data_IF_289413142688
#
_entry.id   IF_289413142688
#
_cell.length_a   1.000
_cell.length_b   1.000
_cell.length_c   1.000
_cell.angle_alpha   90.00
_cell.angle_beta   90.00
_cell.angle_gamma   90.00
#
_symmetry.space_group_name_H-M   'P 1'
#
loop_
_entity.id
_entity.type
_entity.pdbx_description
1 polymer ?
#
# COMPACT_ATOMS: atom_id res chain seq x y z
N UNK A 1 17.63 12.02 -9.48
CA UNK A 1 16.84 12.35 -8.84
C UNK A 1 16.99 13.47 -7.74
N UNK A 2 16.81 14.65 -7.94
CA UNK A 2 17.54 15.95 -6.98
C UNK A 2 15.88 16.28 -5.85
N UNK A 3 16.35 15.44 -5.00
CA UNK A 3 15.22 15.41 -3.83
C UNK A 3 15.23 16.47 -2.95
N UNK A 4 14.53 17.80 -2.26
CA UNK A 4 14.62 18.22 -1.74
C UNK A 4 14.01 18.26 0.07
N UNK A 5 13.46 17.03 0.21
CA UNK A 5 13.56 16.57 1.40
C UNK A 5 14.98 15.83 2.10
N UNK A 6 15.47 16.54 2.99
CA UNK A 6 16.85 16.00 3.86
C UNK A 6 15.86 15.16 5.06
N UNK A 7 16.18 14.08 5.35
CA UNK A 7 16.29 12.98 6.50
C UNK A 7 17.29 12.19 6.35
N UNK A 8 18.14 12.20 6.86
CA UNK A 8 19.80 10.70 6.80
C UNK A 8 19.01 9.66 8.42
N UNK A 9 18.40 10.00 9.23
CA UNK A 9 17.77 9.34 10.01
C UNK A 9 17.39 7.82 9.97
N UNK A 10 18.28 6.85 9.83
CA UNK A 10 18.00 5.66 9.62
C UNK A 10 16.65 4.61 10.11
N UNK A 11 15.94 4.20 9.37
CA UNK A 11 14.75 3.87 9.84
C UNK A 11 15.10 2.34 10.44
N UNK A 12 15.93 1.49 9.73
CA UNK A 12 16.18 0.16 9.76
C UNK A 12 17.43 -0.10 9.04
N UNK A 13 18.28 -1.34 9.30
CA UNK A 13 19.38 -2.36 8.44
C UNK A 13 18.03 -3.14 7.77
N UNK A 14 18.56 -3.13 6.58
CA UNK A 14 17.68 -4.50 5.76
C UNK A 14 18.47 -4.92 4.87
N UNK A 15 19.18 -6.48 5.02
CA UNK A 15 19.63 -7.47 3.51
C UNK A 15 22.01 -6.47 3.85
N UNK A 16 22.26 -5.79 5.01
CA UNK A 16 23.01 -4.79 5.03
C UNK A 16 23.17 -3.55 4.34
N UNK A 17 22.01 -3.49 4.45
CA UNK A 17 21.72 -1.43 3.87
C UNK A 17 20.74 -0.94 4.42
N UNK A 18 21.10 0.46 4.99
CA UNK A 18 20.47 1.27 5.76
C UNK A 18 19.41 1.80 5.34
N UNK A 19 18.45 1.52 5.46
CA UNK A 19 16.54 2.28 5.03
C UNK A 19 16.55 3.11 5.99
N UNK A 20 15.85 4.44 5.08
CA UNK A 20 16.09 5.94 5.02
C UNK A 20 14.17 5.75 4.46
N UNK A 21 13.65 6.89 5.53
CA UNK A 21 12.33 7.44 5.03
C UNK A 21 11.78 7.23 3.25
N UNK A 22 12.99 7.76 2.74
CA UNK A 22 12.62 7.95 1.38
C UNK A 22 12.38 6.13 0.15
N UNK A 23 13.43 5.20 0.78
CA UNK A 23 13.56 4.09 0.95
C UNK A 23 12.01 3.39 1.19
N UNK A 24 11.23 3.96 2.00
CA UNK A 24 10.04 2.82 2.48
C UNK A 24 9.02 3.24 1.31
N UNK A 25 9.44 4.88 0.94
CA UNK A 25 8.27 5.64 0.24
C UNK A 25 8.28 4.83 -1.06
N UNK A 26 9.51 5.05 -1.66
CA UNK A 26 10.10 4.03 -3.19
C UNK A 26 9.55 2.41 -2.43
N UNK A 27 9.31 1.78 -1.84
CA UNK A 27 9.12 0.71 -1.65
C UNK A 27 7.29 0.29 -1.55
N UNK A 28 6.59 1.47 -1.05
CA UNK A 28 5.18 1.58 -1.31
C UNK A 28 4.81 1.25 -2.48
N UNK A 29 5.20 2.72 -3.44
CA UNK A 29 5.19 3.23 -4.71
C UNK A 29 5.27 1.86 -5.61
N UNK A 30 6.34 1.21 -5.12
CA UNK A 30 6.51 -0.18 -5.88
C UNK A 30 5.64 -1.28 -5.90
N UNK A 31 5.50 -1.41 -4.40
CA UNK A 31 4.50 -2.34 -4.20
C UNK A 31 3.17 -1.84 -4.21
N UNK A 32 2.74 -0.59 -4.72
CA UNK A 32 1.58 -0.11 -4.93
C UNK A 32 0.82 -0.16 -3.35
N UNK A 33 1.14 0.66 -2.46
CA UNK A 33 0.75 0.45 -1.54
C UNK A 33 0.61 1.71 -0.56
N UNK A 34 -0.56 1.97 -0.42
CA UNK A 34 -1.38 3.73 0.21
C UNK A 34 -0.56 3.82 1.54
N UNK A 35 0.31 4.74 1.67
CA UNK A 35 0.93 5.10 2.39
C UNK A 35 0.48 6.28 3.43
N UNK A 36 0.33 6.88 4.10
CA UNK A 36 -0.11 7.55 5.57
C UNK A 36 1.12 8.19 5.91
N UNK A 37 1.46 9.63 5.83
CA UNK A 37 2.51 9.66 6.40
C UNK A 37 2.12 10.82 8.14
N UNK A 38 1.90 10.28 9.16
CA UNK A 38 1.61 11.43 10.21
C UNK A 38 2.70 11.33 11.48
N UNK A 39 2.59 12.49 11.50
CA UNK A 39 3.36 13.25 13.11
C UNK A 39 3.00 15.02 12.75
N UNK A 40 3.84 15.57 13.73
CA UNK A 40 3.42 17.11 13.82
C UNK A 40 4.15 18.01 12.42
N UNK A 41 3.20 19.14 12.91
CA UNK A 41 3.55 20.21 11.58
C UNK A 41 4.92 20.43 12.09
N UNK A 42 5.61 20.35 10.70
CA UNK A 42 7.04 21.22 10.23
C UNK A 42 8.18 19.24 10.13
N UNK A 43 7.31 18.33 10.42
CA UNK A 43 8.53 17.64 10.27
C UNK A 43 8.54 16.51 8.88
N UNK A 44 8.28 17.70 7.74
CA UNK A 44 8.69 17.68 6.70
C UNK A 44 7.72 16.56 5.79
N UNK A 45 6.26 16.17 6.28
CA UNK A 45 5.29 15.30 5.56
C UNK A 45 5.04 15.88 4.01
N UNK A 46 4.74 17.00 4.01
CA UNK A 46 4.31 17.50 2.89
C UNK A 46 5.68 17.68 2.20
N UNK A 47 6.60 18.07 2.35
CA UNK A 47 7.08 18.28 1.15
C UNK A 47 7.80 16.33 0.78
N UNK A 48 8.51 15.49 1.81
CA UNK A 48 7.99 14.68 1.12
C UNK A 48 7.41 13.79 0.02
N UNK A 49 5.67 13.99 0.37
CA UNK A 49 4.76 13.76 -0.43
C UNK A 49 5.20 14.66 -1.44
N UNK A 50 5.53 15.75 -1.68
CA UNK A 50 5.37 16.82 -2.82
C UNK A 50 6.76 15.94 -3.22
N UNK A 51 7.74 15.82 -3.53
CA UNK A 51 8.99 15.40 -3.93
C UNK A 51 9.04 13.73 -4.70
N UNK A 52 8.10 13.14 -3.98
CA UNK A 52 7.27 11.98 -4.88
C UNK A 52 6.70 12.67 -6.00
N UNK A 53 5.71 13.40 -6.23
CA UNK A 53 5.18 13.61 -7.14
C UNK A 53 5.91 14.42 -8.62
N UNK A 54 7.05 14.42 -8.10
CA UNK A 54 8.25 14.78 -9.16
C UNK A 54 8.06 13.48 -10.03
N UNK A 55 8.46 12.35 -9.60
CA UNK A 55 8.24 11.14 -10.09
C UNK A 55 7.35 10.86 -11.04
N UNK A 56 6.15 11.27 -11.32
CA UNK A 56 4.93 10.85 -11.89
C UNK A 56 4.70 12.32 -12.89
N UNK A 57 5.42 13.39 -12.46
CA UNK A 57 5.20 14.53 -13.45
C UNK A 57 3.63 14.80 -13.50
N UNK A 58 2.66 15.09 -14.97
CA UNK A 58 1.51 15.08 -14.77
C UNK A 58 0.90 14.61 -14.64
N UNK A 59 1.08 13.28 -13.94
CA UNK A 59 0.27 12.05 -13.51
C UNK A 59 -0.32 11.76 -12.38
N UNK A 60 0.68 12.86 -11.66
CA UNK A 60 0.27 13.15 -10.40
C UNK A 60 -0.95 13.92 -9.68
N UNK A 61 -1.78 13.75 -8.74
CA UNK A 61 -3.11 14.73 -8.57
C UNK A 61 -2.18 15.42 -6.74
N UNK A 62 -2.88 16.50 -6.70
CA UNK A 62 -2.35 16.86 -4.98
C UNK A 62 -4.17 17.28 -4.46
N UNK A 63 -4.33 16.93 -3.98
CA UNK A 63 -5.51 17.74 -2.80
C UNK A 63 -4.92 18.06 -1.52
N UNK A 64 -5.33 19.04 -1.12
CA UNK A 64 -5.41 19.83 0.22
C UNK A 64 -6.60 19.40 0.91
N UNK A 65 -6.91 18.87 2.01
CA UNK A 65 -7.80 18.78 2.86
C UNK A 65 -8.52 19.62 3.71
N UNK A 66 -9.26 19.91 3.56
CA UNK A 66 -10.25 21.21 4.31
C UNK A 66 -11.71 20.37 4.76
N UNK A 67 -12.16 21.14 5.60
CA UNK A 67 -13.57 20.68 6.50
C UNK A 67 -14.66 21.03 5.91
N UNK A 68 -14.56 22.08 4.88
CA UNK A 68 -15.35 23.03 3.98
C UNK A 68 -15.48 21.93 2.67
N UNK A 69 -14.50 21.62 2.08
CA UNK A 69 -14.53 20.22 0.84
C UNK A 69 -15.54 19.45 0.68
N UNK A 70 -16.55 19.31 -0.55
CA UNK A 70 -17.38 19.16 -0.65
C UNK A 70 -16.85 18.20 -1.64
N UNK A 71 -17.97 16.60 -2.21
CA UNK A 71 -17.03 15.45 -2.87
C UNK A 71 -17.24 16.30 -4.40
N UNK A 72 -17.97 17.07 -5.05
CA UNK A 72 -18.01 18.25 -6.43
C UNK A 72 -16.97 18.93 -6.45
N UNK A 73 -15.95 19.17 -5.68
CA UNK A 73 -14.69 20.09 -6.13
C UNK A 73 -13.74 18.36 -6.35
N UNK A 74 -13.70 17.22 -5.52
CA UNK A 74 -13.05 16.57 -5.83
C UNK A 74 -13.69 16.09 -7.57
N UNK A 75 -14.74 15.52 -7.43
CA UNK A 75 -14.89 15.46 -9.21
C UNK A 75 -14.73 17.03 -9.92
N UNK A 76 -14.78 18.22 -9.98
CA UNK A 76 -14.11 18.81 -10.69
C UNK A 76 -12.80 18.65 -10.91
N UNK A 77 -11.99 18.23 -10.37
CA UNK A 77 -10.36 17.59 -9.94
C UNK A 77 -10.25 16.78 -10.91
N UNK A 78 -11.52 15.98 -11.38
CA UNK A 78 -11.59 14.98 -12.20
C UNK A 78 -12.79 15.42 -13.64
N UNK A 79 -13.03 16.57 -13.33
CA UNK A 79 -14.02 17.07 -14.11
C UNK A 79 -15.17 16.21 -14.94
N UNK A 80 -15.69 15.22 -14.00
CA UNK A 80 -16.81 14.55 -14.19
C UNK A 80 -17.94 14.52 -14.80
N UNK A 81 -18.35 16.07 -15.09
CA UNK A 81 -19.78 16.26 -15.30
C UNK A 81 -19.78 16.29 -17.00
N UNK A 82 -18.94 15.81 -17.56
CA UNK A 82 -19.15 15.30 -19.07
C UNK A 82 -19.20 13.90 -19.28
N UNK A 83 -19.17 13.30 -18.43
CA UNK A 83 -19.21 11.55 -18.44
C UNK A 83 -20.49 10.91 -18.50
N UNK A 84 -21.74 11.90 -17.93
CA UNK A 84 -22.87 12.33 -17.98
C UNK A 84 -23.71 11.73 -19.44
N UNK A 85 -23.01 12.26 -20.34
CA UNK A 85 -23.56 12.43 -21.58
C UNK A 85 -23.53 10.86 -22.14
N UNK A 86 -24.32 10.16 -22.03
CA UNK A 86 -24.68 9.06 -23.38
C UNK A 86 -25.01 9.19 -24.78
N UNK A 87 -23.97 8.95 -25.32
CA UNK A 87 -24.48 9.59 -27.09
C UNK A 87 -25.68 8.03 -27.07
N UNK A 88 -26.43 8.55 -28.03
CA UNK A 88 -27.61 7.58 -28.63
C UNK A 88 -27.47 6.57 -29.77
N UNK A 89 -26.00 6.26 -29.67
CA UNK A 89 -25.25 5.50 -30.86
C UNK A 89 -24.37 4.69 -30.40
N UNK A 90 -24.58 3.26 -30.90
CA UNK A 90 -23.30 2.15 -30.60
C UNK A 90 -21.85 2.34 -31.63
N UNK A 91 -20.80 3.37 -31.23
CA UNK A 91 -19.58 4.15 -31.95
C UNK A 91 -18.49 3.94 -30.27
N UNK A 92 -17.93 3.04 -30.56
CA UNK A 92 -16.94 3.30 -29.91
C UNK A 92 -15.34 3.70 -30.44
N UNK A 93 -14.90 5.06 -29.32
CA UNK A 93 -13.35 5.58 -30.09
C UNK A 93 -12.31 4.66 -29.31
N UNK A 94 -11.80 4.37 -30.26
CA UNK A 94 -10.66 3.82 -30.16
C UNK A 94 -9.50 4.64 -30.76
N UNK A 95 -8.66 4.70 -29.41
CA UNK A 95 -7.16 5.86 -29.81
C UNK A 95 -6.33 4.95 -30.44
N UNK A 96 -5.51 5.41 -31.92
CA UNK A 96 -4.33 4.37 -32.21
C UNK A 96 -3.96 4.86 -31.11
N UNK A 97 -2.78 4.05 -30.49
CA UNK A 97 -1.96 4.23 -29.22
C UNK A 97 -0.37 4.69 -30.13
N UNK A 98 0.31 4.40 -31.27
CA UNK A 98 1.08 5.00 -32.25
C UNK A 98 0.91 6.45 -32.42
N UNK A 99 -0.31 6.75 -33.31
CA UNK A 99 -0.69 8.10 -33.92
C UNK A 99 -1.17 9.13 -32.68
N UNK A 100 -1.63 8.73 -31.83
CA UNK A 100 -2.79 9.46 -30.92
C UNK A 100 -3.95 9.83 -31.18
N UNK A 101 -4.61 9.37 -32.61
CA UNK A 101 -5.45 9.92 -33.50
C UNK A 101 -6.52 9.14 -33.08
N UNK A 102 -7.86 9.37 -32.71
CA UNK A 102 -9.21 9.15 -32.34
C UNK A 102 -9.76 8.12 -33.47
N UNK A 103 -9.69 6.83 -33.62
CA UNK A 103 -10.37 6.22 -34.86
C UNK A 103 -11.69 6.08 -34.38
N UNK A 104 -12.79 5.70 -35.18
CA UNK A 104 -14.29 5.02 -34.71
C UNK A 104 -14.81 3.79 -35.50
N UNK A 105 -15.20 3.23 -34.69
CA UNK A 105 -15.52 1.55 -35.01
C UNK A 105 -16.65 1.78 -34.97
N UNK A 106 -17.95 0.57 -36.03
CA UNK A 106 -18.87 0.54 -35.85
C UNK A 106 -19.07 -1.02 -35.72
N UNK A 107 -19.99 -2.00 -34.55
CA UNK A 107 -20.18 -3.03 -35.17
C UNK A 107 -20.71 -3.72 -36.15
N UNK A 108 -20.58 -4.89 -37.29
CA UNK A 108 -21.15 -5.15 -38.30
C UNK A 108 -20.85 -6.37 -38.48
N UNK A 109 -21.37 -7.14 -38.80
CA UNK A 109 -21.80 -8.78 -38.68
C UNK A 109 -21.59 -9.31 -40.07
N UNK A 110 -20.53 -9.51 -40.46
CA UNK A 110 -20.28 -10.40 -41.69
C UNK A 110 -19.90 -11.97 -41.65
N UNK A 111 -20.28 -12.66 -42.73
CA UNK A 111 -20.42 -14.32 -42.47
C UNK A 111 -20.80 -14.82 -41.05
N UNK A 112 -22.14 -14.13 -40.34
CA UNK A 112 -22.37 -14.23 -39.13
C UNK A 112 -21.07 -14.26 -38.41
N UNK A 113 -20.20 -13.61 -38.10
CA UNK A 113 -19.29 -13.27 -37.53
C UNK A 113 -19.29 -11.87 -37.03
N UNK A 114 -19.41 -11.21 -36.17
CA UNK A 114 -18.99 -9.40 -35.37
C UNK A 114 -17.87 -8.95 -35.55
N UNK A 115 -17.53 -7.86 -36.32
CA UNK A 115 -16.40 -7.44 -36.71
C UNK A 115 -16.76 -5.77 -36.20
N UNK A 116 -15.70 -5.21 -35.84
CA UNK A 116 -15.84 -4.09 -35.97
C UNK A 116 -14.97 -3.16 -37.42
N UNK A 117 -15.93 -2.54 -37.69
CA UNK A 117 -15.07 -1.38 -38.85
C UNK A 117 -14.73 -0.13 -38.87
N UNK A 118 -13.81 0.05 -39.18
CA UNK A 118 -13.43 1.36 -39.15
C UNK A 118 -14.06 2.35 -40.47
N UNK A 119 -15.13 3.45 -39.73
CA UNK A 119 -15.71 4.37 -40.00
C UNK A 119 -14.38 5.22 -41.61
N UNK A 120 -15.28 5.33 -42.32
CA UNK A 120 -14.59 6.19 -43.19
C UNK A 120 -13.87 7.40 -43.31
N UNK A 121 -12.94 8.13 -43.68
CA UNK A 121 -12.42 9.40 -43.37
C UNK A 121 -13.53 10.59 -43.60
N UNK A 122 -14.34 10.95 -44.63
CA UNK A 122 -15.50 11.50 -44.58
C UNK A 122 -16.75 11.53 -43.62
N UNK A 123 -16.97 10.52 -43.29
CA UNK A 123 -17.83 9.89 -41.86
C UNK A 123 -17.29 10.08 -40.44
N UNK A 124 -16.12 9.97 -40.79
CA UNK A 124 -15.20 10.44 -39.44
C UNK A 124 -15.19 11.64 -39.20
N UNK A 125 -14.91 12.41 -40.48
CA UNK A 125 -14.74 13.93 -40.14
C UNK A 125 -16.40 14.57 -39.65
N UNK A 126 -17.55 13.86 -40.15
CA UNK A 126 -18.65 14.30 -39.45
C UNK A 126 -18.77 13.89 -38.04
N UNK A 127 -18.77 12.98 -37.87
CA UNK A 127 -19.10 12.69 -36.57
C UNK A 127 -18.02 13.39 -35.68
N UNK A 128 -16.91 13.47 -35.58
CA UNK A 128 -15.69 14.51 -35.12
C UNK A 128 -16.55 15.67 -35.11
N UNK A 129 -17.12 16.38 -36.15
CA UNK A 129 -17.97 17.85 -36.20
C UNK A 129 -19.02 17.99 -34.98
N UNK A 130 -20.22 16.88 -34.94
CA UNK A 130 -20.77 16.52 -34.04
C UNK A 130 -20.42 16.50 -32.81
N UNK A 131 -19.10 15.49 -32.34
CA UNK A 131 -18.77 15.21 -31.45
C UNK A 131 -18.18 16.65 -30.41
N UNK A 132 -17.32 17.31 -31.69
CA UNK A 132 -16.94 18.45 -31.19
C UNK A 132 -17.40 19.48 -30.85
N UNK A 133 -18.91 19.75 -31.69
CA UNK A 133 -20.34 20.43 -30.45
C UNK A 133 -20.83 19.69 -29.39
N UNK A 134 -20.41 18.56 -28.96
CA UNK A 134 -21.07 18.07 -28.12
C UNK A 134 -20.02 17.75 -26.69
N UNK A 135 -18.31 17.48 -27.21
CA UNK A 135 -18.00 17.26 -25.91
C UNK A 135 -17.07 18.84 -25.56
N UNK A 136 -17.03 19.78 -26.11
CA UNK A 136 -16.32 20.80 -25.76
C UNK A 136 -15.15 20.46 -26.68
N UNK A 137 -13.96 21.79 -26.58
CA UNK A 137 -13.05 22.23 -27.25
C UNK A 137 -11.80 20.72 -27.07
N UNK A 138 -10.94 20.21 -28.16
CA UNK A 138 -9.67 19.06 -28.26
C UNK A 138 -8.95 19.00 -26.92
N UNK A 139 -8.96 20.63 -26.17
CA UNK A 139 -7.87 20.66 -25.11
C UNK A 139 -8.75 19.93 -23.93
N UNK A 140 -10.28 19.83 -23.72
CA UNK A 140 -11.39 19.21 -22.83
C UNK A 140 -10.76 17.25 -22.43
N UNK A 141 -10.87 17.11 -24.03
CA UNK A 141 -10.71 15.91 -24.26
C UNK A 141 -9.12 15.50 -23.70
N UNK A 142 -7.63 16.08 -24.05
CA UNK A 142 -6.77 15.48 -23.24
C UNK A 142 -6.81 16.03 -21.81
N UNK A 143 -7.43 16.90 -21.32
CA UNK A 143 -7.40 16.93 -19.89
C UNK A 143 -8.50 16.03 -19.45
N UNK A 144 -9.63 15.42 -20.23
CA UNK A 144 -10.27 13.91 -19.51
C UNK A 144 -9.36 12.80 -19.39
N UNK A 145 -8.63 12.84 -20.54
CA UNK A 145 -7.71 11.20 -21.19
C UNK A 145 -6.52 11.37 -19.55
N UNK A 146 -6.41 12.95 -19.79
CA UNK A 146 -4.83 13.14 -18.18
C UNK A 146 -5.41 12.58 -17.10
N UNK A 147 -6.62 12.58 -16.84
CA UNK A 147 -6.89 12.49 -15.87
C UNK A 147 -7.23 11.28 -15.58
N UNK A 148 -7.85 10.28 -16.60
CA UNK A 148 -7.84 8.63 -16.43
C UNK A 148 -6.26 8.31 -16.26
N UNK A 149 -5.52 9.32 -16.66
CA UNK A 149 -3.86 9.06 -16.60
C UNK A 149 -3.22 9.22 -15.56
N UNK A 150 -4.01 9.37 -13.81
CA UNK A 150 -3.25 9.79 -12.91
C UNK A 150 -3.41 8.40 -12.18
N UNK A 151 -2.19 8.25 -11.92
CA UNK A 151 -1.11 7.01 -11.03
C UNK A 151 -0.87 7.54 -9.42
N UNK A 152 -0.78 8.68 -9.37
CA UNK A 152 -0.50 9.33 -7.81
C UNK A 152 -1.59 10.02 -7.37
N UNK A 153 -1.74 9.87 -6.18
CA UNK A 153 -2.69 10.31 -5.57
C UNK A 153 -2.18 10.86 -4.50
N UNK A 154 -1.53 12.39 -4.16
CA UNK A 154 -1.37 13.31 -2.83
C UNK A 154 -2.49 14.00 -1.99
N UNK A 155 -2.50 13.58 -0.78
CA UNK A 155 -3.19 14.13 -0.12
C UNK A 155 -3.10 14.51 1.19
N UNK A 156 -2.87 16.24 0.98
CA UNK A 156 -2.16 16.97 2.62
C UNK A 156 -3.35 16.81 3.10
N UNK A 157 -2.97 17.02 4.60
CA UNK A 157 -4.15 16.92 6.11
C UNK A 157 -5.50 15.93 5.41
N UNK A 158 -5.33 14.64 5.16
CA UNK A 158 -6.44 13.89 5.02
C UNK A 158 -7.44 13.93 5.88
N UNK A 159 -6.83 13.79 7.31
CA UNK A 159 -7.63 14.09 8.82
C UNK A 159 -8.68 14.88 8.57
N UNK A 160 -8.60 15.89 7.97
CA UNK A 160 -9.11 17.52 7.98
C UNK A 160 -10.29 17.43 6.90
N UNK A 161 -10.30 16.45 6.07
CA UNK A 161 -11.30 16.23 4.85
C UNK A 161 -12.76 15.50 5.91
N UNK A 162 -14.22 15.81 5.90
CA UNK A 162 -15.34 15.36 5.56
C UNK A 162 -15.17 13.63 5.37
N UNK A 163 -15.81 12.73 6.05
CA UNK A 163 -16.09 11.35 5.45
C UNK A 163 -16.82 10.90 4.72
N UNK A 164 -17.16 11.51 3.72
CA UNK A 164 -17.78 11.63 2.27
C UNK A 164 -16.44 11.93 1.31
N UNK A 165 -15.82 12.51 1.72
CA UNK A 165 -14.45 13.15 0.40
C UNK A 165 -13.26 12.18 1.14
N UNK A 166 -13.21 12.19 1.88
CA UNK A 166 -12.34 10.91 2.52
C UNK A 166 -12.77 9.25 2.15
N UNK A 167 -13.87 8.75 1.97
CA UNK A 167 -14.05 7.71 1.38
C UNK A 167 -14.13 7.84 -0.41
N UNK A 168 -13.82 8.94 -1.21
CA UNK A 168 -14.15 8.77 -2.28
C UNK A 168 -12.70 8.68 -2.82
N UNK A 169 -11.81 10.07 -1.80
CA UNK A 169 -10.04 9.71 -2.22
C UNK A 169 -9.74 8.46 -2.18
N UNK A 170 -10.23 7.33 -1.06
CA UNK A 170 -9.61 6.37 -1.00
C UNK A 170 -10.25 5.65 -2.13
N UNK A 171 -10.90 5.52 -2.91
CA UNK A 171 -11.36 4.65 -3.99
C UNK A 171 -10.45 4.99 -5.61
N UNK A 172 -10.06 6.64 -4.96
CA UNK A 172 -9.17 7.30 -6.19
C UNK A 172 -7.88 6.32 -5.73
N UNK A 173 -7.19 6.14 -4.47
CA UNK A 173 -6.49 5.22 -4.16
C UNK A 173 -5.91 4.26 -4.73
N UNK A 174 -7.16 3.47 -4.25
CA UNK A 174 -7.65 2.02 -4.85
C UNK A 174 -7.64 1.81 -7.05
N UNK A 175 -7.77 2.88 -7.39
CA UNK A 175 -7.29 3.21 -9.02
C UNK A 175 -8.58 3.33 -9.54
N UNK A 176 -9.84 3.51 -9.07
CA UNK A 176 -11.39 3.91 -9.37
C UNK A 176 -12.22 5.23 -8.80
N UNK A 177 -12.75 5.51 -10.08
CA UNK A 177 -13.88 6.34 -9.46
C UNK A 177 -15.59 5.92 -9.49
N UNK A 178 -16.15 6.02 -8.34
CA UNK A 178 -17.77 5.60 -8.77
C UNK A 178 -18.57 6.78 -9.31
N UNK A 179 -19.48 6.52 -10.38
CA UNK A 179 -20.51 7.37 -10.71
C UNK A 179 -21.47 6.97 -10.90
N UNK A 180 -22.54 7.14 -10.33
CA UNK A 180 -23.98 6.64 -10.18
C UNK A 180 -23.68 5.13 -9.78
N UNK A 181 -23.24 5.27 -8.60
CA UNK A 181 -22.91 3.33 -8.43
C UNK A 181 -21.80 2.48 -9.63
N UNK A 182 -21.27 2.87 -10.52
CA UNK A 182 -20.81 2.59 -11.37
C UNK A 182 -19.24 2.86 -11.26
N UNK A 183 -18.06 1.49 -11.08
CA UNK A 183 -16.65 2.09 -10.78
C UNK A 183 -15.63 2.60 -11.76
N UNK A 184 -15.30 2.91 -12.45
CA UNK A 184 -14.44 3.90 -13.21
C UNK A 184 -13.51 3.31 -13.09
N UNK A 185 -12.42 2.45 -13.69
CA UNK A 185 -10.68 2.45 -13.43
C UNK A 185 -10.12 3.67 -14.10
N UNK A 186 -8.81 4.02 -13.20
CA UNK A 186 -8.08 5.11 -13.41
C UNK A 186 -6.50 4.97 -13.79
N UNK A 187 -5.72 4.93 -13.97
CA UNK A 187 -4.06 4.72 -14.12
C UNK A 187 -3.74 3.70 -14.49
N UNK A 188 -4.26 3.48 -15.62
CA UNK A 188 -3.93 2.22 -16.63
C UNK A 188 -3.12 0.94 -16.10
N UNK A 189 -4.16 0.51 -14.87
CA UNK A 189 -3.85 -0.24 -13.38
C UNK A 189 -2.95 -0.39 -12.71
N UNK A 190 -2.37 0.87 -12.74
CA UNK A 190 -1.53 1.28 -11.15
C UNK A 190 -2.51 3.18 -11.11
N UNK A 191 -2.10 2.49 -9.42
CA UNK A 191 -2.97 3.88 -8.74
C UNK A 191 -2.36 3.54 -7.49
N UNK A 192 -2.09 4.61 -6.75
CA UNK A 192 -1.69 4.84 -5.44
C UNK A 192 -1.73 5.81 -4.55
N UNK A 193 -1.96 5.83 -3.55
CA UNK A 193 -2.03 6.74 -2.28
C UNK A 193 -1.12 7.58 -1.71
N UNK A 194 -0.97 8.61 -1.57
CA UNK A 194 0.18 8.69 0.17
C UNK A 194 -0.98 10.16 0.16
N UNK A 195 -1.16 10.00 1.86
CA UNK A 195 -1.96 11.23 2.26
C UNK A 195 -0.81 11.28 3.40
N UNK A 196 -0.85 12.69 4.17
CA UNK A 196 -0.40 13.43 5.34
C UNK A 196 -1.37 13.74 6.28
N UNK A 197 -0.54 13.97 7.59
CA UNK A 197 -2.04 14.55 8.24
C UNK A 197 -0.92 14.72 9.91
N UNK A 198 -1.53 14.99 11.01
CA UNK A 198 -1.11 15.29 12.41
C UNK A 198 -2.23 14.39 13.07
N UNK A 199 -1.88 13.70 13.65
CA UNK A 199 -2.80 12.73 14.14
C UNK A 199 -2.09 12.59 15.87
N UNK A 200 -2.98 12.95 16.88
CA UNK A 200 -2.75 13.18 17.79
C UNK A 200 -2.64 14.10 18.77
N UNK A 201 -2.82 15.74 18.25
CA UNK A 201 -2.73 16.54 18.80
C UNK A 201 -3.83 16.94 19.52
N UNK A 202 -4.01 17.61 20.22
CA UNK A 202 -5.91 17.79 21.30
C UNK A 202 -6.91 18.90 20.60
N UNK A 203 -6.28 19.09 19.20
CA UNK A 203 -7.20 20.16 18.16
C UNK A 203 -7.86 19.06 17.50
N UNK A 204 -7.59 18.02 16.58
CA UNK A 204 -8.17 16.92 15.48
C UNK A 204 -9.43 16.28 15.99
N UNK A 205 -10.45 17.30 15.78
CA UNK A 205 -12.25 16.94 16.07
C UNK A 205 -12.47 15.46 15.78
N UNK A 206 -12.20 14.54 15.31
CA UNK A 206 -11.83 13.51 14.04
C UNK A 206 -11.21 12.03 14.39
N UNK A 207 -10.61 11.80 15.14
CA UNK A 207 -9.29 10.89 15.87
C UNK A 207 -10.37 9.77 15.53
N UNK A 208 -11.93 9.52 16.66
CA UNK A 208 -12.19 8.31 16.34
C UNK A 208 -12.47 7.67 15.15
N UNK A 209 -13.05 8.73 14.32
CA UNK A 209 -13.88 8.03 12.64
C UNK A 209 -12.87 7.63 11.74
N UNK A 210 -11.48 8.86 11.79
CA UNK A 210 -10.27 8.93 11.11
C UNK A 210 -9.48 7.35 11.18
N UNK A 211 -9.29 6.87 12.52
CA UNK A 211 -8.69 5.43 12.78
C UNK A 211 -9.27 4.86 12.17
N UNK A 212 -10.44 4.58 12.38
CA UNK A 212 -11.34 3.18 11.27
C UNK A 212 -10.99 3.47 10.01
N UNK A 213 -10.99 4.24 9.26
CA UNK A 213 -10.76 4.00 7.91
C UNK A 213 -9.23 4.47 7.24
N UNK A 214 -8.35 4.81 8.05
CA UNK A 214 -7.38 4.95 7.81
C UNK A 214 -6.33 3.15 8.08
N UNK A 215 -6.99 2.88 9.13
CA UNK A 215 -6.59 1.48 9.46
C UNK A 215 -7.10 0.38 8.18
N UNK A 216 -8.04 0.44 8.10
CA UNK A 216 -8.58 -0.56 7.18
C UNK A 216 -8.39 -0.23 5.57
N UNK A 217 -7.45 1.11 5.01
CA UNK A 217 -7.45 1.43 3.71
C UNK A 217 -5.73 1.98 3.35
N UNK A 218 -5.32 2.43 4.24
CA UNK A 218 -3.65 3.09 4.34
C UNK A 218 -3.19 2.04 4.48
N UNK A 219 -2.22 1.14 3.70
CA UNK A 219 -1.13 0.26 4.08
C UNK A 219 -0.91 0.26 5.01
N UNK A 220 0.27 1.54 4.55
CA UNK A 220 1.75 1.67 5.71
C UNK A 220 1.18 3.00 6.31
N UNK A 221 1.46 3.12 7.60
CA UNK A 221 1.24 4.29 8.52
C UNK A 221 2.63 4.53 8.98
N UNK A 222 3.80 5.37 8.82
CA UNK A 222 4.43 5.92 9.62
C UNK A 222 4.25 7.43 10.29
N UNK A 223 4.58 7.25 11.52
CA UNK A 223 4.73 8.34 12.06
C UNK A 223 6.20 9.01 12.37
N UNK A 224 6.41 10.23 11.29
CA UNK A 224 7.61 10.69 11.31
C UNK A 224 8.34 11.35 12.41
N UNK A 225 6.87 11.20 13.78
CA UNK A 225 7.86 12.05 14.53
C UNK A 225 9.24 11.13 15.42
N UNK A 226 9.25 9.52 14.86
CA UNK A 226 10.24 8.65 15.63
C UNK A 226 11.19 8.88 14.67
N UNK A 227 11.32 9.67 13.36
CA UNK A 227 12.23 9.50 12.46
C UNK A 227 12.96 10.85 12.09
N UNK A 228 13.07 12.19 13.19
CA UNK A 228 13.54 13.34 13.03
C UNK A 228 14.59 13.25 12.29
N UNK A 229 14.52 14.85 11.64
CA UNK A 229 15.92 14.77 10.66
C UNK A 229 17.13 15.54 12.05
N UNK A 230 18.39 14.36 11.91
CA UNK A 230 19.67 14.69 12.37
C UNK A 230 20.36 16.43 12.54
N UNK A 231 20.72 16.44 13.36
CA UNK A 231 20.99 17.99 13.86
C UNK A 231 21.96 18.21 12.49
N UNK A 232 22.84 17.57 11.57
CA UNK A 232 23.45 17.72 10.35
C UNK A 232 22.00 18.13 9.14
N UNK A 233 21.42 17.30 8.53
CA UNK A 233 20.43 17.62 8.43
C UNK A 233 19.46 19.07 8.73
N UNK A 234 19.10 19.27 10.08
CA UNK A 234 18.63 20.13 10.22
C UNK A 234 19.58 22.03 9.93
N UNK A 235 20.90 21.72 10.39
CA UNK A 235 21.89 22.50 9.75
C UNK A 235 21.93 22.77 8.29
N UNK A 236 21.80 21.46 7.39
CA UNK A 236 21.55 21.64 6.05
C UNK A 236 20.03 22.52 5.61
N UNK A 237 19.29 22.11 6.04
CA UNK A 237 18.06 22.68 6.14
C UNK A 237 17.97 23.96 5.99
N UNK A 238 18.42 24.29 7.39
CA UNK A 238 18.30 25.80 7.73
C UNK A 238 19.14 26.52 6.93
N UNK A 239 20.91 26.26 6.49
CA UNK A 239 21.51 27.01 5.87
C UNK A 239 21.66 27.14 4.23
N UNK A 240 19.93 26.31 4.10
CA UNK A 240 19.76 26.21 2.64
C UNK A 240 18.59 27.15 2.09
N UNK A 241 17.89 27.23 1.33
CA UNK A 241 16.67 28.21 1.05
C UNK A 241 16.03 28.61 2.67
N UNK A 242 15.72 29.73 3.01
CA UNK A 242 15.08 30.05 4.50
C UNK A 242 13.57 30.60 4.07
N UNK A 243 12.72 30.20 2.37
CA UNK A 243 11.65 30.36 2.70
C UNK A 243 10.80 29.18 2.95
N UNK A 244 10.44 29.43 4.38
CA UNK A 244 9.46 28.29 5.12
C UNK A 244 8.46 27.84 4.52
N UNK A 245 8.43 28.24 3.02
CA UNK A 245 7.36 27.15 2.10
C UNK A 245 7.38 26.07 1.75
N UNK A 246 7.00 24.98 1.32
CA UNK A 246 7.07 23.89 0.34
C UNK A 246 7.24 24.36 -0.60
N UNK A 247 8.97 23.82 -1.08
CA UNK A 247 9.35 23.83 -2.12
C UNK A 247 8.49 22.97 -3.50
N UNK A 248 8.40 23.98 -4.97
CA UNK A 248 7.36 23.61 -5.71
C UNK A 248 9.21 22.95 -6.34
N UNK A 249 9.08 21.67 -6.80
CA UNK A 249 10.13 21.22 -7.83
C UNK A 249 9.91 21.60 -9.41
N UNK A 250 10.74 22.01 -9.81
CA UNK A 250 10.31 22.16 -11.70
C UNK A 250 9.89 21.03 -12.10
N UNK A 251 9.36 20.59 -13.14
CA UNK A 251 8.91 19.49 -14.09
C UNK A 251 10.21 18.69 -13.88
N UNK A 252 10.12 17.60 -13.32
CA UNK A 252 11.12 16.70 -13.22
C UNK A 252 10.59 15.36 -14.83
N UNK A 253 11.99 14.89 -14.64
CA UNK A 253 12.17 13.50 -15.76
C UNK A 253 10.48 12.78 -15.11
N UNK A 254 9.76 12.31 -15.89
CA UNK A 254 8.61 11.32 -15.41
C UNK A 254 9.72 9.67 -15.22
N UNK A 255 9.31 9.75 -14.49
CA UNK A 255 10.36 8.42 -13.44
C UNK A 255 8.66 7.57 -13.25
N UNK A 256 7.66 7.86 -13.83
CA UNK A 256 6.72 6.78 -13.68
C UNK A 256 7.10 5.02 -13.92
N UNK A 257 7.10 5.49 -15.73
CA UNK A 257 7.30 4.06 -16.19
C UNK A 257 8.35 3.04 -15.12
N UNK A 258 9.17 3.94 -14.74
CA UNK A 258 10.23 2.72 -14.11
C UNK A 258 9.84 1.96 -12.87
N UNK A 259 8.87 3.08 -11.57
CA UNK A 259 7.94 2.71 -10.83
C UNK A 259 7.31 1.33 -11.40
N UNK A 260 6.69 1.98 -12.09
CA UNK A 260 5.09 0.74 -12.61
C UNK A 260 5.63 -0.48 -13.11
N UNK A 261 6.80 -0.36 -14.15
CA UNK A 261 7.49 -1.67 -14.07
C UNK A 261 8.17 -2.21 -13.21
N UNK A 262 8.38 -2.07 -12.34
CA UNK A 262 9.00 -2.54 -11.06
C UNK A 262 7.63 -3.07 -10.09
N UNK A 263 6.79 -2.37 -10.25
CA UNK A 263 5.95 -2.54 -9.58
C UNK A 263 4.53 -4.43 -10.44
N UNK A 264 4.81 -3.68 -11.75
CA UNK A 264 4.71 -5.53 -12.38
C UNK A 264 5.67 -6.39 -12.26
N UNK A 265 6.54 -6.31 -12.11
CA UNK A 265 7.67 -7.40 -11.98
C UNK A 265 7.24 -7.64 -10.85
N UNK A 266 7.03 -6.94 -9.51
CA UNK A 266 6.90 -7.57 -8.22
C UNK A 266 5.39 -8.36 -8.19
N UNK A 267 4.52 -7.87 -9.09
CA UNK A 267 3.23 -8.50 -9.00
C UNK A 267 3.36 -9.64 -9.70
N UNK A 268 4.30 -9.91 -10.71
CA UNK A 268 4.62 -11.39 -11.44
C UNK A 268 5.44 -12.45 -10.63
N UNK A 269 6.33 -11.91 -9.86
CA UNK A 269 7.26 -12.91 -8.74
C UNK A 269 6.31 -13.57 -7.90
N UNK A 270 6.98 -14.61 -8.25
CA UNK A 270 6.25 -15.75 -6.72
C UNK A 270 6.59 -15.46 -5.73
N UNK A 271 5.47 -15.56 -4.95
CA UNK A 271 6.01 -15.05 -3.24
C UNK A 271 6.47 -16.46 -2.72
N UNK A 272 8.02 -16.09 -2.44
CA UNK A 272 8.72 -17.40 -1.55
C UNK A 272 7.68 -18.19 -0.75
N UNK A 273 7.82 -19.44 -0.65
CA UNK A 273 6.92 -20.26 0.53
C UNK A 273 7.42 -19.90 1.89
N UNK A 274 8.65 -19.41 2.13
CA UNK A 274 8.94 -18.84 4.00
C UNK A 274 8.16 -17.60 3.86
N UNK A 275 7.62 -16.59 3.26
CA UNK A 275 7.12 -15.31 3.40
C UNK A 275 5.69 -15.48 3.68
N UNK A 276 5.11 -16.78 3.12
CA UNK A 276 3.68 -17.41 3.12
C UNK A 276 4.00 -18.07 4.89
N UNK A 277 4.60 -18.94 4.76
CA UNK A 277 5.15 -19.14 6.56
C UNK A 277 4.46 -18.35 7.63
N UNK A 278 5.59 -17.31 7.79
CA UNK A 278 5.83 -16.22 8.34
C UNK A 278 4.19 -15.54 8.39
N UNK A 279 3.75 -14.90 7.04
CA UNK A 279 2.02 -14.58 7.22
C UNK A 279 1.17 -15.19 7.85
N UNK A 280 1.76 -16.57 7.96
CA UNK A 280 0.47 -17.53 7.81
C UNK A 280 0.93 -17.42 9.82
N UNK A 281 2.14 -17.48 10.01
CA UNK A 281 1.96 -17.11 11.96
C UNK A 281 1.51 -16.01 12.04
N UNK A 282 1.69 -14.74 11.50
CA UNK A 282 1.07 -13.82 11.89
C UNK A 282 -0.60 -13.46 11.85
N UNK A 283 -1.01 -14.64 11.17
CA UNK A 283 -2.66 -14.55 10.93
C UNK A 283 -3.27 -15.52 12.14
N UNK A 284 -2.24 -16.46 12.31
CA UNK A 284 -2.26 -17.98 13.34
C UNK A 284 -1.78 -18.19 14.16
N UNK A 285 -0.72 -18.04 14.54
CA UNK A 285 0.15 -18.31 15.18
C UNK A 285 0.31 -16.97 16.80
N UNK A 286 0.29 -16.20 15.85
CA UNK A 286 -0.29 -14.74 16.83
C UNK A 286 -2.01 -14.52 17.28
N UNK A 287 -2.93 -15.32 16.82
CA UNK A 287 -4.14 -15.87 17.22
C UNK A 287 -3.81 -16.61 18.68
N UNK A 288 -3.12 -17.36 18.35
CA UNK A 288 -3.35 -18.31 19.97
C UNK A 288 -3.03 -17.73 20.85
N UNK A 289 -3.60 -18.29 22.53
CA UNK A 289 -3.70 -18.19 23.40
C UNK A 289 -4.12 -19.67 24.39
N UNK A 290 -3.80 -19.53 25.78
CA UNK A 290 -3.91 -20.55 26.46
C UNK A 290 -5.82 -21.14 26.43
N UNK A 291 -6.29 -19.90 26.05
CA UNK A 291 -7.61 -20.18 26.10
C UNK A 291 -8.37 -20.62 24.47
N UNK A 292 -7.21 -20.35 23.74
CA UNK A 292 -7.94 -20.87 22.44
C UNK A 292 -7.66 -19.60 21.38
N UNK A 293 -8.52 -18.82 21.28
CA UNK A 293 -8.03 -18.12 19.85
C UNK A 293 -8.51 -16.69 20.46
N UNK A 294 -7.74 -15.47 20.39
CA UNK A 294 -7.76 -14.17 20.70
C UNK A 294 -8.89 -13.42 20.33
N UNK A 295 -9.19 -14.02 18.78
CA UNK A 295 -10.06 -13.12 18.12
C UNK A 295 -11.78 -13.58 18.36
N UNK A 296 -11.43 -14.89 19.03
CA UNK A 296 -12.84 -15.14 19.47
C UNK A 296 -12.88 -14.55 21.31
N UNK A 297 -12.29 -14.10 21.80
CA UNK A 297 -12.33 -13.18 22.94
C UNK A 297 -13.11 -12.18 22.90
N UNK A 298 -12.95 -11.64 21.30
CA UNK A 298 -13.60 -9.97 21.13
C UNK A 298 -12.80 -8.72 22.40
N UNK A 299 -13.70 -7.83 22.82
CA UNK A 299 -13.71 -7.21 23.45
C UNK A 299 -13.20 -7.72 25.33
N UNK A 300 -13.33 -8.90 24.94
CA UNK A 300 -12.33 -9.38 26.56
C UNK A 300 -11.24 -10.12 26.26
N UNK A 301 -10.10 -9.91 25.26
CA UNK A 301 -8.81 -9.31 25.33
C UNK A 301 -8.48 -8.06 25.75
N UNK A 302 -7.37 -7.94 26.35
CA UNK A 302 -6.56 -9.09 26.70
C UNK A 302 -7.01 -9.10 29.02
N UNK A 303 -8.00 -8.67 28.84
CA UNK A 303 -8.57 -9.27 30.83
C UNK A 303 -9.23 -10.69 30.54
N UNK A 304 -9.07 -11.44 29.81
CA UNK A 304 -9.09 -12.83 29.87
C UNK A 304 -8.11 -13.96 29.71
N UNK A 305 -7.33 -13.06 29.19
CA UNK A 305 -5.91 -14.14 29.11
C UNK A 305 -5.72 -14.46 31.12
N UNK A 306 -5.04 -15.91 30.67
CA UNK A 306 -4.07 -16.18 31.87
C UNK A 306 -2.85 -14.75 32.41
N UNK A 307 -2.45 -14.68 33.71
CA UNK A 307 -1.47 -13.65 34.23
C UNK A 307 -0.47 -13.78 33.68
N UNK A 308 0.45 -15.07 33.22
CA UNK A 308 1.75 -14.94 32.81
C UNK A 308 1.69 -14.89 30.97
N UNK A 309 0.45 -14.69 30.57
CA UNK A 309 -0.06 -14.18 29.45
C UNK A 309 -0.21 -12.62 28.71
N UNK A 310 -0.92 -12.11 30.22
CA UNK A 310 -1.23 -10.43 29.67
C UNK A 310 0.23 -9.83 29.98
N UNK A 311 1.27 -10.35 30.22
CA UNK A 311 2.55 -9.65 30.08
C UNK A 311 3.31 -10.05 28.96
N UNK A 312 2.64 -10.71 28.03
CA UNK A 312 3.92 -11.23 26.90
C UNK A 312 3.11 -10.60 25.96
N UNK A 313 4.15 -11.27 24.78
CA UNK A 313 3.48 -11.09 22.70
C UNK A 313 2.22 -10.99 22.84
N UNK A 314 1.77 -12.23 23.76
CA UNK A 314 0.08 -13.07 23.66
C UNK A 314 -0.98 -11.54 24.29
N UNK A 315 -0.83 -11.04 25.50
CA UNK A 315 -1.08 -9.99 25.84
C UNK A 315 -0.72 -8.74 25.10
N UNK A 316 -0.19 -8.83 24.70
CA UNK A 316 0.30 -7.14 23.76
C UNK A 316 -0.25 -7.32 22.05
N UNK A 317 -0.71 -8.26 21.76
CA UNK A 317 -0.87 -7.94 19.82
C UNK A 317 -2.11 -8.85 19.37
N UNK A 318 -2.64 -8.72 18.90
CA UNK A 318 -3.88 -9.65 18.01
C UNK A 318 -3.03 -9.89 16.75
N UNK A 319 -3.48 -10.93 16.10
CA UNK A 319 -3.01 -11.44 14.79
C UNK A 319 -3.39 -10.37 13.91
N UNK A 320 -2.57 -10.33 12.63
CA UNK A 320 -2.89 -9.32 11.48
C UNK A 320 -4.52 -9.69 10.97
N UNK A 321 -4.51 -8.92 10.27
CA UNK A 321 -5.51 -9.38 9.12
C UNK A 321 -5.22 -9.51 7.91
N UNK A 322 -6.43 -10.54 6.95
CA UNK A 322 -5.81 -11.67 6.03
C UNK A 322 -4.86 -10.09 4.92
N UNK A 323 -6.15 -8.72 5.23
CA UNK A 323 -5.40 -7.26 4.41
C UNK A 323 -4.23 -7.15 4.39
N UNK A 324 -3.93 -6.90 6.01
CA UNK A 324 -2.42 -6.68 6.02
C UNK A 324 -1.97 -7.88 6.21
N UNK A 325 -1.89 -8.81 6.02
CA UNK A 325 -0.60 -10.25 5.65
C UNK A 325 -0.38 -9.66 4.52
N UNK A 326 -0.89 -9.08 3.29
CA UNK A 326 -0.57 -9.65 1.76
C UNK A 326 -0.19 -8.21 2.27
N UNK A 327 -1.05 -7.00 2.80
CA UNK A 327 0.31 -5.93 2.55
C UNK A 327 1.69 -6.05 3.21
N UNK A 328 1.92 -6.84 4.11
CA UNK A 328 3.27 -7.11 4.88
C UNK A 328 3.99 -8.06 3.39
N UNK A 329 3.49 -9.31 3.06
CA UNK A 329 4.28 -9.91 1.75
C UNK A 329 4.78 -8.75 1.07
N UNK A 330 3.44 -8.17 0.16
CA UNK A 330 3.83 -6.79 -0.73
C UNK A 330 4.71 -5.77 -0.07
N UNK A 331 5.10 -5.59 0.50
CA UNK A 331 5.83 -4.20 1.55
C UNK A 331 7.11 -5.19 1.31
N UNK A 332 7.58 -6.16 2.20
CA UNK A 332 8.80 -7.07 1.97
C UNK A 332 9.63 -7.58 0.73
N UNK A 333 8.94 -7.65 -0.14
CA UNK A 333 9.04 -8.10 -1.31
C UNK A 333 9.73 -6.35 -2.19
N UNK A 334 8.51 -5.63 -1.98
CA UNK A 334 9.26 -3.96 -2.23
C UNK A 334 10.33 -3.77 -1.60
N UNK A 335 10.78 -3.84 -0.25
CA UNK A 335 11.97 -3.44 0.34
C UNK A 335 12.70 -4.21 0.27
N UNK A 336 12.79 -6.22 -0.33
CA UNK A 336 14.17 -6.36 -0.53
C UNK A 336 14.47 -6.29 -2.21
N UNK A 337 13.51 -5.73 -2.97
CA UNK A 337 13.63 -4.86 -3.78
C UNK A 337 14.73 -3.49 -4.33
N UNK A 338 14.05 -2.19 -3.12
CA UNK A 338 14.83 -1.17 -2.93
C UNK A 338 16.10 -1.92 -2.47
N UNK A 339 15.89 -2.93 -1.12
CA UNK A 339 17.72 -3.27 -0.58
C UNK A 339 18.84 -3.22 -2.19
N UNK A 340 18.35 -4.44 -2.61
CA UNK A 340 18.77 -4.85 -3.83
C UNK A 340 19.53 -3.65 -4.92
N UNK A 341 18.62 -2.43 -5.18
CA UNK A 341 18.56 -1.67 -5.76
C UNK A 341 20.32 -0.59 -5.34
N UNK A 342 20.02 -0.67 -3.45
CA UNK A 342 21.30 -0.16 -2.98
C UNK A 342 22.66 -1.23 -2.81
N UNK A 343 22.35 -2.03 -3.24
CA UNK A 343 23.33 -3.46 -3.36
C UNK A 343 23.22 -4.80 -2.92
N UNK A 344 22.17 -4.56 -2.04
CA UNK A 344 22.18 -6.02 -1.17
C UNK A 344 22.67 -7.36 -2.02
N UNK A 345 23.11 -7.97 -2.11
CA UNK A 345 23.11 -9.26 -3.00
C UNK A 345 21.96 -9.88 -2.66
N UNK A 346 21.15 -10.52 -4.01
CA UNK A 346 19.97 -11.82 -3.90
C UNK A 346 20.24 -13.23 -2.96
N UNK A 347 21.75 -13.65 -2.95
CA UNK A 347 21.91 -14.69 -2.52
C UNK A 347 21.45 -14.37 -0.37
N UNK A 348 21.84 -12.71 -0.33
CA UNK A 348 21.82 -12.58 1.43
C UNK A 348 20.24 -12.36 1.44
N UNK A 349 19.80 -11.55 0.37
CA UNK A 349 18.01 -11.57 -0.01
C UNK A 349 17.28 -13.01 0.56
N UNK A 350 17.33 -13.92 -0.24
CA UNK A 350 16.64 -15.18 0.10
C UNK A 350 17.29 -15.62 0.94
N UNK A 351 18.16 -15.83 1.37
CA UNK A 351 18.21 -15.99 3.05
C UNK A 351 18.15 -15.68 4.19
N UNK A 352 17.21 -14.49 4.26
CA UNK A 352 16.98 -13.65 5.32
C UNK A 352 15.27 -13.10 4.77
N UNK A 353 14.68 -13.98 4.28
CA UNK A 353 13.32 -13.36 4.52
C UNK A 353 12.50 -13.21 5.56
N UNK A 354 12.71 -13.63 6.34
CA UNK A 354 12.04 -13.21 7.89
C UNK A 354 12.34 -11.99 7.99
N UNK A 355 13.80 -11.21 8.40
CA UNK A 355 14.13 -9.85 8.52
C UNK A 355 12.99 -8.83 7.58
N UNK A 356 13.12 -9.07 6.39
CA UNK A 356 12.29 -8.21 5.43
C UNK A 356 11.08 -8.18 5.72
N UNK A 357 10.28 -9.31 5.48
CA UNK A 357 8.63 -9.90 6.60
C UNK A 357 8.35 -9.11 7.66
N UNK A 358 9.33 -9.13 8.93
CA UNK A 358 9.35 -8.43 10.28
C UNK A 358 9.38 -7.11 10.02
N UNK A 359 10.30 -6.39 9.70
CA UNK A 359 10.74 -5.08 9.24
C UNK A 359 9.17 -4.33 8.61
N UNK A 360 8.66 -5.40 7.53
CA UNK A 360 7.56 -4.82 7.13
C UNK A 360 6.30 -4.76 7.90
N UNK A 361 5.98 -6.14 8.85
CA UNK A 361 5.10 -6.26 10.06
C UNK A 361 4.94 -5.11 10.92
N UNK A 362 6.19 -4.18 10.67
CA UNK A 362 6.43 -3.28 11.82
C UNK A 362 5.65 -2.12 11.12
N UNK A 363 5.94 -1.39 10.19
CA UNK A 363 5.54 -0.35 9.59
C UNK A 363 3.87 -0.29 9.18
N UNK A 364 3.41 -2.00 8.75
CA UNK A 364 2.20 -2.24 8.60
C UNK A 364 1.54 -2.45 10.04
N UNK A 365 1.62 -2.69 10.99
CA UNK A 365 0.86 -2.99 12.37
C UNK A 365 1.38 -2.01 13.15
N UNK A 366 1.92 -1.13 13.41
CA UNK A 366 2.16 -0.15 14.16
C UNK A 366 0.64 0.61 14.40
N UNK A 367 -0.03 0.86 13.62
CA UNK A 367 -1.13 1.75 13.16
C UNK A 367 -2.60 0.94 13.17
N UNK A 368 -2.55 -0.47 12.77
CA UNK A 368 -3.21 -1.16 11.92
C UNK A 368 -4.65 -1.23 13.07
N UNK A 369 -4.40 -0.99 14.81
CA UNK A 369 -5.17 -1.29 15.55
C UNK A 369 -5.08 -3.14 16.07
N UNK A 370 -3.42 -3.73 15.80
CA UNK A 370 -3.36 -4.51 16.52
C UNK A 370 -2.92 -4.77 18.05
N UNK A 371 -2.14 -3.66 18.12
CA UNK A 371 -1.58 -3.09 19.63
C UNK A 371 -2.59 -2.70 21.00
N UNK A 372 -2.48 -3.90 22.05
CA UNK A 372 -2.88 -3.45 23.70
C UNK A 372 -2.74 -1.93 23.49
N UNK A 373 -3.36 -0.77 23.35
CA UNK A 373 -2.69 0.54 23.28
C UNK A 373 -2.48 0.60 25.00
N UNK A 374 -3.25 0.04 26.19
CA UNK A 374 -3.25 0.30 27.07
C UNK A 374 -1.95 -0.20 27.88
N UNK A 375 -1.48 -1.52 27.27
CA UNK A 375 -0.12 -2.11 27.92
C UNK A 375 0.97 -1.28 26.60
N UNK A 376 0.78 -1.15 25.63
CA UNK A 376 1.81 0.00 24.75
C UNK A 376 1.79 1.51 25.71
N UNK A 377 1.08 2.28 26.15
CA UNK A 377 1.11 3.49 26.97
C UNK A 377 1.65 3.11 28.30
N UNK A 378 1.76 2.02 29.00
CA UNK A 378 2.33 1.58 30.21
C UNK A 378 3.55 0.77 30.02
N UNK A 379 3.93 0.06 29.55
CA UNK A 379 5.30 -0.88 29.09
C UNK A 379 6.31 -0.07 28.05
N UNK A 380 5.78 0.67 26.96
CA UNK A 380 6.83 1.14 26.06
C UNK A 380 6.59 2.91 25.84
N UNK A 381 5.83 3.11 27.03
CA UNK A 381 5.79 4.83 26.66
C UNK A 381 5.13 5.48 25.23
N UNK A 382 3.96 4.98 25.36
CA UNK A 382 3.31 5.31 23.74
C UNK A 382 4.13 5.22 22.22
N UNK A 383 4.90 4.12 22.48
CA UNK A 383 6.20 3.48 21.52
C UNK A 383 5.25 2.49 20.73
N UNK A 384 4.76 2.49 19.96
CA UNK A 384 4.08 1.35 18.74
C UNK A 384 4.93 1.04 18.00
N UNK A 385 6.28 1.26 17.94
CA UNK A 385 7.50 1.04 17.33
C UNK A 385 8.43 -0.33 17.96
N UNK A 386 8.57 0.23 19.57
CA UNK A 386 9.59 -0.56 20.73
C UNK A 386 8.80 -1.45 20.59
N UNK A 387 7.18 -1.07 21.05
CA UNK A 387 6.22 -2.68 20.94
C UNK A 387 6.54 -3.71 20.01
N UNK A 388 6.22 -2.91 18.84
CA UNK A 388 6.20 -4.50 17.71
C UNK A 388 7.70 -4.59 17.56
N UNK A 389 8.96 -3.94 18.06
CA UNK A 389 10.37 -4.93 18.21
C UNK A 389 10.33 -5.76 19.44
N UNK A 390 9.89 -5.89 20.57
CA UNK A 390 9.41 -6.84 21.46
C UNK A 390 8.59 -7.89 20.92
N UNK A 391 7.34 -7.71 20.19
CA UNK A 391 6.71 -8.59 19.54
C UNK A 391 8.17 -9.55 18.73
N UNK A 392 8.53 -9.15 17.66
CA UNK A 392 9.41 -9.74 16.72
C UNK A 392 10.44 -10.57 17.28
N UNK A 393 10.98 -9.60 18.67
CA UNK A 393 12.56 -10.40 19.25
C UNK A 393 11.34 -12.00 19.71
N UNK A 394 10.45 -12.04 20.44
CA UNK A 394 9.96 -12.71 21.10
C UNK A 394 9.76 -13.77 19.44
N UNK A 395 8.55 -13.32 18.11
CA UNK A 395 8.47 -14.30 17.12
C UNK A 395 9.57 -14.62 16.47
N UNK A 396 10.68 -14.19 16.70
CA UNK A 396 12.14 -14.57 16.22
C UNK A 396 12.71 -15.78 16.90
N UNK A 397 12.22 -15.76 18.38
CA UNK A 397 12.91 -16.64 19.33
C UNK A 397 11.95 -18.05 18.85
N UNK A 398 10.61 -17.49 18.72
CA UNK A 398 9.78 -18.84 18.07
C UNK A 398 10.13 -19.61 16.91
N UNK A 399 10.59 -18.77 15.98
CA UNK A 399 10.65 -19.40 14.64
C UNK A 399 12.69 -20.36 14.78
N UNK A 400 13.17 -19.53 15.59
CA UNK A 400 14.83 -20.34 15.79
C UNK A 400 14.19 -21.77 16.56
N UNK A 401 13.33 -22.05 17.63
CA UNK A 401 13.07 -22.96 18.55
C UNK A 401 12.28 -23.63 17.09
N UNK A 402 11.78 -23.48 16.70
CA UNK A 402 11.10 -24.66 15.29
C UNK A 402 11.49 -24.70 14.31
N UNK A 403 12.86 -24.14 14.10
CA UNK A 403 13.44 -23.90 12.73
C UNK A 403 13.73 -25.37 12.39
N UNK A 404 14.39 -26.25 12.98
CA UNK A 404 14.36 -28.26 12.17
C UNK A 404 12.99 -28.81 12.15
N UNK A 405 12.20 -28.13 13.00
CA UNK A 405 11.10 -28.92 12.66
C UNK A 405 10.19 -28.38 11.78
N UNK A 406 10.52 -27.13 11.00
CA UNK A 406 9.64 -26.66 9.81
C UNK A 406 10.23 -27.07 9.01
N UNK A 407 12.00 -27.22 9.08
CA UNK A 407 12.52 -27.61 7.77
C UNK A 407 12.36 -29.36 7.63
N UNK A 408 12.06 -29.71 8.25
CA UNK A 408 11.67 -31.47 8.32
C UNK A 408 10.57 -31.17 7.80
N UNK A 409 9.46 -30.83 8.28
CA UNK A 409 7.82 -30.61 7.50
C UNK A 409 8.11 -30.25 6.12
N UNK A 410 8.64 -29.62 5.62
CA UNK A 410 8.86 -28.62 4.39
C UNK A 410 9.74 -29.68 3.65
N UNK A 411 10.40 -30.41 3.97
CA UNK A 411 11.37 -31.38 3.05
C UNK A 411 10.44 -32.64 3.24
N UNK A 412 9.51 -33.18 4.49
CA UNK A 412 8.57 -34.32 4.24
C UNK A 412 7.54 -33.84 3.24
N UNK A 413 6.81 -32.33 2.72
CA UNK A 413 5.79 -31.95 2.02
C UNK A 413 6.34 -31.67 0.72
N UNK A 414 7.82 -31.89 0.15
CA UNK A 414 8.21 -31.62 -1.05
C UNK A 414 8.53 -33.25 -1.63
N UNK A 415 8.49 -33.73 -0.63
CA UNK A 415 8.91 -35.23 -1.21
C UNK A 415 7.42 -36.44 -1.11
N UNK A 416 6.43 -35.20 -0.85
CA UNK A 416 5.04 -36.17 -1.06
C UNK A 416 4.95 -37.29 0.01
N UNK A 417 5.95 -37.87 0.87
CA UNK A 417 5.76 -38.42 2.32
C UNK A 417 5.02 -37.50 3.36
N UNK A 418 4.39 -38.66 3.86
CA UNK A 418 3.89 -37.97 5.39
C UNK A 418 4.39 -38.43 6.55
N UNK A 419 4.64 -38.04 7.56
CA UNK A 419 5.83 -38.41 8.57
C UNK A 419 4.57 -38.08 9.99
N UNK A 420 3.77 -38.58 10.61
CA UNK A 420 3.05 -38.27 11.72
C UNK A 420 3.69 -38.09 12.68
N UNK A 421 4.97 -38.45 13.06
CA UNK A 421 5.79 -37.35 14.11
C UNK A 421 6.04 -36.31 13.54
N UNK A 422 6.39 -35.51 12.69
CA UNK A 422 7.12 -34.54 12.44
C UNK A 422 5.58 -33.45 12.53
N UNK A 423 4.23 -34.04 11.97
CA UNK A 423 2.90 -33.26 12.19
C UNK A 423 2.39 -33.41 13.62
N UNK A 424 2.76 -33.81 14.60
CA UNK A 424 2.92 -34.03 15.67
C UNK A 424 3.23 -32.99 16.66
N UNK A 425 4.58 -32.79 16.28
CA UNK A 425 5.47 -31.77 16.98
C UNK A 425 4.50 -30.13 16.78
N UNK A 426 4.04 -29.92 15.73
CA UNK A 426 3.32 -28.55 15.44
C UNK A 426 1.96 -28.53 16.80
N UNK A 427 2.14 -28.10 17.65
CA UNK A 427 1.00 -28.00 18.62
C UNK A 427 1.36 -26.39 18.97
N UNK A 428 -0.25 -25.84 19.76
CA UNK A 428 -0.09 -24.88 20.26
C UNK A 428 -0.52 -23.67 18.76
N UNK A 429 0.07 -22.76 19.27
CA UNK A 429 0.91 -21.82 18.59
C UNK A 429 1.39 -22.10 17.17
N UNK A 430 1.69 -23.31 17.27
CA UNK A 430 1.84 -23.66 15.51
C UNK A 430 1.36 -24.57 14.92
N UNK A 431 -0.06 -25.08 16.07
CA UNK A 431 -1.04 -26.29 15.12
C UNK A 431 -1.28 -25.71 13.45
N UNK A 432 -1.17 -24.03 13.16
CA UNK A 432 -1.63 -24.26 11.93
C UNK A 432 -0.42 -24.64 10.77
N UNK A 433 0.77 -24.72 11.27
CA UNK A 433 1.94 -25.51 10.48
C UNK A 433 1.41 -26.90 10.01
N UNK A 434 0.45 -27.43 11.15
CA UNK A 434 0.50 -29.06 10.28
C UNK A 434 -0.70 -28.68 9.28
N UNK A 435 -1.72 -28.46 9.78
CA UNK A 435 -2.81 -28.05 8.58
C UNK A 435 -2.02 -27.28 6.72
N UNK A 436 -1.46 -26.78 6.97
CA UNK A 436 -0.59 -25.63 5.81
C UNK A 436 0.56 -26.93 5.10
N UNK A 437 1.16 -28.23 6.08
CA UNK A 437 2.02 -28.76 5.68
C UNK A 437 1.17 -29.84 4.81
N UNK A 438 0.00 -30.41 5.28
CA UNK A 438 -0.83 -31.28 5.20
C UNK A 438 -1.88 -30.91 4.09
N UNK A 439 -1.98 -29.70 3.34
CA UNK A 439 -2.77 -29.33 2.71
C UNK A 439 -1.27 -28.98 1.41
N UNK A 440 -0.19 -29.06 1.43
CA UNK A 440 0.90 -28.98 0.67
C UNK A 440 1.00 -30.24 0.15
N UNK A 441 0.94 -30.71 0.91
CA UNK A 441 1.17 -33.03 0.35
C UNK A 441 -0.26 -32.72 -0.17
N UNK A 442 -1.84 -32.95 -0.14
CA UNK A 442 -2.59 -32.47 -1.21
C UNK A 442 -2.14 -32.64 -2.47
N UNK A 443 -1.69 -31.08 -2.53
CA UNK A 443 -1.68 -30.56 -3.93
C UNK A 443 -0.71 -31.33 -4.44
N UNK A 444 0.18 -31.42 -4.03
CA UNK A 444 1.03 -32.30 -4.11
C UNK A 444 1.02 -33.74 -4.99
N UNK A 445 0.09 -34.64 -4.13
CA UNK A 445 -0.82 -35.72 -4.48
C UNK A 445 -1.79 -35.45 -6.01
N UNK A 446 -2.03 -34.28 -6.37
CA UNK A 446 -3.03 -34.07 -7.29
C UNK A 446 -2.48 -33.34 -8.38
N UNK A 447 -1.21 -33.55 -8.70
CA UNK A 447 0.17 -33.45 -9.87
C UNK A 447 0.15 -34.69 -10.10
#
# INVERSE_FOLDING_TARGET
>A
MNKSYKNSTELMQLHGQSMYLNDIVDACLIGRLNLFLQGDTGSGKTQLARDVMSYFGNKAMFVLGRNDMDTRELFQRFNLHKLGYKPKYDLEPLVNPETGIVEWYYPAVENGVFTYKKINDEHAAIVRSKLEKLAGNTEDVKELTSRINTHLIVVDELPNCVPAVRAQLFNLFDGFIEISGTPYRIGKGYSVGIATGNIGQKFTESSNDLGRALKDRMHVVIDTDYFFPTPRDTLEILAGNTNPRVEFSGIAEDDSAKIIGKSQEIETTPIPLEKLFIANYLLHGLDHCSKGSKRRMKDAWPTQLENHEQGSDVGLVLPVSPRAAKSIIRLSQSLDSVAEQKGALQSVIESNYFDSMMQAYKFVSAYSGVLNESMVDAAYYSDKYKALDAVIATTKQQFEVQGDIIRAGVEMAASGKTDARVLNKFTDRWKFMRNTLEQLLAMQKSK
#
